data_IF_721551014316
#
_entry.id   IF_721551014316
#
_cell.length_a   1.000
_cell.length_b   1.000
_cell.length_c   1.000
_cell.angle_alpha   90.00
_cell.angle_beta   90.00
_cell.angle_gamma   90.00
#
_symmetry.space_group_name_H-M   'P 1'
#
loop_
_entity.id
_entity.type
_entity.pdbx_description
1 polymer ?
#
# COMPACT_ATOMS: atom_id res chain seq x y z
N UNK A 1 -2.90 -2.38 -1.64
CA UNK A 1 -2.86 -1.86 -0.16
C UNK A 1 -1.20 -1.38 -0.56
N UNK A 2 -0.73 -0.13 -0.03
CA UNK A 2 0.65 0.21 0.00
C UNK A 2 0.97 0.16 0.94
N UNK A 3 2.63 -0.62 1.28
CA UNK A 3 3.22 -0.63 2.62
C UNK A 3 4.41 0.71 2.60
N UNK A 4 4.54 1.95 3.34
CA UNK A 4 5.53 2.67 2.81
C UNK A 4 6.66 2.74 3.92
N UNK A 5 7.58 2.29 3.49
CA UNK A 5 8.72 2.24 3.88
C UNK A 5 10.13 3.38 3.57
N UNK A 6 10.79 3.84 4.53
CA UNK A 6 11.54 4.80 4.22
C UNK A 6 13.27 4.22 3.99
N UNK A 7 14.04 4.43 3.16
CA UNK A 7 15.59 3.95 3.04
C UNK A 7 16.24 4.71 4.07
N UNK A 8 15.87 5.61 4.96
CA UNK A 8 16.66 6.01 5.64
C UNK A 8 16.39 5.16 6.73
N UNK A 9 15.48 4.92 7.43
CA UNK A 9 14.74 4.25 8.54
C UNK A 9 15.07 2.79 8.69
N UNK A 10 15.78 2.47 9.31
CA UNK A 10 15.81 0.49 9.76
C UNK A 10 14.65 -0.19 9.56
N UNK A 11 14.66 -1.23 8.57
CA UNK A 11 13.24 -2.17 9.00
C UNK A 11 13.26 -2.34 10.31
N UNK A 12 12.26 -1.96 11.43
CA UNK A 12 12.52 -2.55 12.71
C UNK A 12 11.44 -2.94 13.09
N UNK A 13 11.69 -4.03 13.98
CA UNK A 13 10.63 -5.25 14.36
C UNK A 13 9.21 -4.94 14.61
N UNK A 14 8.84 -3.14 14.83
CA UNK A 14 7.76 -2.55 14.98
C UNK A 14 6.99 -2.69 13.06
N UNK A 15 7.83 -2.43 12.46
CA UNK A 15 7.70 -2.53 10.73
C UNK A 15 7.00 -3.84 10.65
N UNK A 16 7.74 -4.81 11.02
CA UNK A 16 7.33 -6.30 10.83
C UNK A 16 6.28 -6.76 11.65
N UNK A 17 6.06 -6.38 12.80
CA UNK A 17 4.71 -6.28 13.53
C UNK A 17 3.76 -6.00 12.84
N UNK A 18 3.61 -4.94 12.66
CA UNK A 18 2.66 -3.92 12.16
C UNK A 18 1.91 -4.97 10.83
N UNK A 19 3.08 -5.42 9.39
CA UNK A 19 2.86 -6.25 8.85
C UNK A 19 2.19 -7.46 9.19
N UNK A 20 2.93 -8.61 10.11
CA UNK A 20 2.13 -9.59 10.64
C UNK A 20 0.66 -9.12 10.90
N UNK A 21 1.19 -8.02 11.75
CA UNK A 21 -0.93 -8.02 12.33
C UNK A 21 -1.79 -7.12 11.23
N UNK A 22 -1.44 -6.93 9.82
CA UNK A 22 -2.06 -6.86 8.87
C UNK A 22 -2.39 -8.27 7.86
N UNK A 23 -1.53 -9.41 8.10
CA UNK A 23 -1.98 -10.74 7.59
C UNK A 23 -2.72 -11.03 8.72
N UNK A 24 -2.62 -10.89 9.85
CA UNK A 24 -3.60 -11.84 11.11
C UNK A 24 -4.96 -10.78 10.74
N UNK A 25 -5.19 -9.84 10.86
CA UNK A 25 -6.84 -9.07 10.80
C UNK A 25 -7.22 -8.99 9.41
N UNK A 26 -6.61 -9.02 7.71
CA UNK A 26 -7.20 -8.94 6.88
C UNK A 26 -7.12 -10.48 6.22
N UNK A 27 -6.41 -11.52 6.96
CA UNK A 27 -5.65 -13.05 6.08
C UNK A 27 -4.96 -12.93 5.20
N UNK A 28 -4.21 -14.32 4.95
CA UNK A 28 -3.28 -14.10 4.44
C UNK A 28 -3.11 -13.64 2.76
N UNK A 29 -4.32 -13.66 2.68
CA UNK A 29 -4.14 -13.26 0.88
C UNK A 29 -4.10 -11.78 0.36
N UNK A 30 -4.12 -11.11 1.55
CA UNK A 30 -3.54 -9.55 1.59
C UNK A 30 -2.66 -9.35 0.74
N UNK A 31 -1.63 -10.17 0.93
CA UNK A 31 0.08 -10.06 0.93
C UNK A 31 -0.04 -10.00 -1.09
N UNK A 32 -1.23 -10.47 -1.63
CA UNK A 32 -1.42 -10.83 -3.10
C UNK A 32 -1.95 -9.32 -3.80
N UNK A 33 -2.33 -8.59 -2.64
CA UNK A 33 -2.37 -7.07 -2.99
C UNK A 33 -1.49 -5.74 -2.33
N UNK A 34 -0.27 -6.34 -2.03
CA UNK A 34 0.45 -5.23 -1.72
C UNK A 34 1.54 -5.15 -2.60
N UNK A 35 1.75 -4.00 -2.38
CA UNK A 35 3.05 -3.07 -3.09
C UNK A 35 3.93 -2.51 -1.74
N UNK A 36 5.27 -2.75 -1.89
CA UNK A 36 5.81 -1.82 -0.96
C UNK A 36 6.71 -0.52 -2.03
N UNK A 37 6.06 0.57 -0.94
CA UNK A 37 6.58 1.90 -1.89
C UNK A 37 8.06 2.43 -1.06
N UNK A 38 9.15 2.47 -1.26
CA UNK A 38 10.43 2.82 -1.02
C UNK A 38 10.36 4.27 -1.18
N UNK A 39 10.72 5.22 0.30
CA UNK A 39 10.65 6.89 -0.03
C UNK A 39 11.97 7.47 0.65
N UNK A 40 12.34 8.46 -0.23
CA UNK A 40 13.63 8.90 -0.12
C UNK A 40 14.57 8.35 -1.21
N UNK A 41 14.07 8.53 -2.43
CA UNK A 41 15.01 7.65 -3.48
C UNK A 41 15.95 9.28 -3.66
N UNK A 42 15.57 10.81 -3.33
CA UNK A 42 16.93 11.71 -3.17
C UNK A 42 17.52 11.15 -2.95
N UNK A 43 17.67 10.27 -1.17
CA UNK A 43 19.03 9.97 -0.88
C UNK A 43 19.99 8.55 -1.40
N UNK A 44 19.07 7.81 -1.94
CA UNK A 44 20.25 7.02 -2.62
C UNK A 44 20.75 7.78 -4.02
N UNK A 45 20.14 8.60 -4.21
CA UNK A 45 20.64 9.65 -5.49
C UNK A 45 21.79 10.10 -4.83
N UNK A 46 21.87 11.17 -3.71
CA UNK A 46 22.92 12.09 -3.09
C UNK A 46 24.09 10.61 -3.12
N UNK A 47 23.81 9.43 -3.09
CA UNK A 47 24.68 8.15 -1.93
C UNK A 47 25.38 7.64 -3.59
N UNK A 48 24.90 7.83 -4.96
CA UNK A 48 24.98 7.06 -5.78
C UNK A 48 24.58 5.77 -6.25
N UNK A 49 23.28 5.18 -5.30
CA UNK A 49 23.11 3.69 -5.06
C UNK A 49 21.82 3.75 -5.85
N UNK A 50 21.41 2.75 -6.31
CA UNK A 50 20.01 2.34 -6.38
C UNK A 50 19.41 1.53 -5.91
N UNK A 51 18.01 1.59 -5.84
CA UNK A 51 17.42 0.58 -4.87
C UNK A 51 17.54 -0.73 -4.74
N UNK A 52 18.28 -0.96 -6.31
CA UNK A 52 18.60 -2.55 -6.11
C UNK A 52 20.18 -3.05 -5.50
N UNK A 53 21.11 -1.72 -5.40
CA UNK A 53 22.16 -1.68 -4.33
C UNK A 53 21.98 -1.21 -2.62
N UNK A 54 20.74 -1.17 -2.63
CA UNK A 54 20.38 -0.35 -1.40
C UNK A 54 19.75 -1.55 -0.76
N UNK A 55 18.74 -2.98 -1.44
CA UNK A 55 18.19 -3.73 -0.99
C UNK A 55 19.04 -4.84 -1.50
N UNK A 56 20.31 -5.28 -2.12
CA UNK A 56 21.16 -6.46 -2.11
C UNK A 56 22.51 -6.15 -1.18
N UNK A 57 23.10 -4.80 -0.69
CA UNK A 57 24.01 -4.87 0.76
C UNK A 57 23.64 -4.68 2.14
N UNK A 58 21.92 -4.30 2.21
CA UNK A 58 21.81 -4.22 3.54
C UNK A 58 20.64 -4.41 3.75
N UNK A 59 19.42 -5.58 3.27
CA UNK A 59 18.47 -5.98 3.36
C UNK A 59 18.28 -6.72 4.61
N UNK A 60 17.56 -6.18 5.38
CA UNK A 60 17.18 -7.35 6.99
C UNK A 60 16.66 -8.44 6.13
N UNK A 61 16.99 -9.89 6.82
CA UNK A 61 15.74 -10.64 6.25
C UNK A 61 14.97 -10.28 6.23
N UNK A 62 13.63 -9.71 7.37
CA UNK A 62 12.60 -9.84 7.64
C UNK A 62 12.51 -9.34 5.99
N UNK A 63 12.67 -7.75 6.11
CA UNK A 63 12.22 -6.96 4.78
C UNK A 63 12.39 -7.72 3.54
N UNK A 64 13.11 -8.92 3.27
CA UNK A 64 13.41 -9.61 2.25
C UNK A 64 12.26 -10.45 2.31
N UNK A 65 11.95 -11.36 3.20
CA UNK A 65 10.47 -12.12 3.48
C UNK A 65 9.52 -11.25 3.12
N UNK A 66 9.22 -9.71 3.69
CA UNK A 66 8.01 -8.94 3.13
C UNK A 66 8.41 -8.72 1.22
N UNK A 67 9.33 -8.33 0.82
CA UNK A 67 9.17 -8.30 -0.29
C UNK A 67 8.59 -9.55 -1.29
N UNK A 68 9.09 -10.90 -0.69
CA UNK A 68 8.66 -11.97 -1.33
C UNK A 68 7.85 -12.30 -1.49
N UNK A 69 7.08 -11.91 -0.10
CA UNK A 69 5.26 -12.31 -0.24
C UNK A 69 4.88 -11.28 -0.89
N UNK A 70 5.21 -10.12 -1.16
CA UNK A 70 4.98 -9.09 -2.02
C UNK A 70 5.16 -9.32 -3.44
N UNK A 71 5.35 -10.18 -3.70
CA UNK A 71 6.11 -10.72 -5.13
C UNK A 71 7.20 -10.33 -5.86
N UNK A 72 8.02 -9.10 -4.93
CA UNK A 72 9.08 -8.28 -5.35
C UNK A 72 8.31 -7.28 -5.52
N UNK A 73 7.04 -6.79 -5.92
CA UNK A 73 6.66 -5.67 -6.20
C UNK A 73 6.65 -4.22 -5.68
N UNK A 74 7.71 -3.92 -5.43
CA UNK A 74 8.20 -2.49 -4.89
C UNK A 74 8.81 -1.37 -5.94
N UNK A 75 8.57 0.24 -5.90
CA UNK A 75 8.76 0.92 -6.31
C UNK A 75 9.46 1.84 -5.43
N UNK A 76 10.48 3.04 -5.81
CA UNK A 76 11.20 4.06 -5.40
C UNK A 76 10.69 5.57 -5.88
N UNK A 77 10.01 6.24 -4.65
CA UNK A 77 9.58 7.27 -4.59
C UNK A 77 10.72 8.35 -4.03
N UNK A 78 10.61 9.28 -4.84
CA UNK A 78 11.41 10.87 -4.15
C UNK A 78 10.68 12.07 -4.39
N UNK A 79 10.10 11.59 -2.53
CA UNK A 79 8.57 12.95 -2.14
C UNK A 79 9.30 14.39 -2.33
N UNK A 80 10.82 14.47 -2.51
CA UNK A 80 11.34 16.03 -2.64
C UNK A 80 11.67 16.66 -3.82
N UNK A 81 11.52 15.72 -5.28
CA UNK A 81 11.38 15.86 -6.62
C UNK A 81 10.80 17.45 -6.97
N UNK A 82 11.27 18.50 -7.57
CA UNK A 82 10.44 19.21 -8.11
C UNK A 82 10.65 18.82 -9.82
N UNK A 83 10.97 18.18 -9.91
CA UNK A 83 11.06 17.60 -11.75
C UNK A 83 9.46 16.97 -12.02
N UNK A 84 8.81 17.75 -12.76
CA UNK A 84 7.65 16.92 -12.96
C UNK A 84 7.35 15.47 -14.11
N UNK A 85 9.08 15.32 -14.86
CA UNK A 85 9.15 14.12 -15.71
C UNK A 85 9.53 13.15 -14.57
N UNK A 86 9.85 13.37 -13.31
CA UNK A 86 10.55 12.25 -12.67
C UNK A 86 8.99 11.86 -11.75
N UNK A 87 8.15 13.08 -11.27
CA UNK A 87 7.32 12.56 -10.67
C UNK A 87 6.47 11.43 -11.53
N UNK A 88 6.20 11.95 -12.70
CA UNK A 88 5.47 11.35 -13.75
C UNK A 88 5.70 9.54 -14.00
N UNK A 89 7.24 9.64 -14.17
CA UNK A 89 7.49 8.59 -14.23
C UNK A 89 7.69 7.47 -12.94
N UNK A 90 7.85 7.86 -12.00
CA UNK A 90 7.63 7.49 -10.69
C UNK A 90 6.26 7.22 -11.01
N UNK A 91 5.14 7.88 -11.25
CA UNK A 91 3.82 7.65 -10.87
C UNK A 91 3.19 6.53 -11.76
N UNK A 92 3.80 6.40 -13.34
CA UNK A 92 3.92 5.44 -13.92
C UNK A 92 4.19 4.17 -13.43
N UNK A 93 5.41 4.04 -12.89
CA UNK A 93 5.65 3.18 -12.34
C UNK A 93 4.87 2.31 -10.79
N UNK A 94 4.36 3.42 -10.08
CA UNK A 94 3.44 2.97 -9.36
C UNK A 94 1.74 2.02 -10.23
N UNK A 95 1.68 3.14 -10.91
CA UNK A 95 0.59 2.44 -11.79
C UNK A 95 0.63 1.00 -12.54
N UNK A 96 1.59 1.04 -12.93
CA UNK A 96 1.73 -0.57 -13.65
C UNK A 96 2.00 -1.84 -12.52
N UNK A 97 2.54 -1.25 -11.43
CA UNK A 97 2.27 -2.34 -10.15
C UNK A 97 0.91 -2.45 -9.95
N UNK A 98 0.03 -1.46 -9.55
CA UNK A 98 -1.43 -1.88 -9.56
C UNK A 98 -2.02 -2.08 -10.51
N UNK A 99 -1.80 -2.45 -11.99
CA UNK A 99 -2.51 -2.81 -12.95
C UNK A 99 -2.02 -4.27 -12.70
N UNK A 100 -0.62 -4.66 -12.83
CA UNK A 100 -0.32 -5.99 -12.34
C UNK A 100 -0.83 -6.87 -11.45
N UNK A 101 -1.08 -6.00 -9.94
CA UNK A 101 -1.94 -6.16 -9.30
C UNK A 101 -3.46 -7.13 -9.32
N UNK A 102 -4.14 -6.07 -10.30
CA UNK A 102 -5.30 -6.10 -11.16
C UNK A 102 -5.45 -7.32 -11.27
N UNK A 103 -4.33 -7.52 -12.35
CA UNK A 103 -4.62 -8.88 -13.68
C UNK A 103 -3.99 -9.92 -12.68
N UNK A 104 -3.11 -9.72 -11.82
CA UNK A 104 -3.07 -11.07 -11.22
C UNK A 104 -4.16 -11.66 -10.03
N UNK A 105 -4.82 -11.11 -9.73
CA UNK A 105 -6.39 -11.31 -8.86
C UNK A 105 -7.46 -11.38 -9.72
N UNK A 106 -7.26 -11.77 -11.08
CA UNK A 106 -8.24 -11.46 -11.67
C UNK A 106 -9.52 -10.72 -11.63
N UNK A 107 -9.05 -9.11 -11.86
CA UNK A 107 -9.38 -7.86 -11.56
C UNK A 107 -10.56 -7.60 -10.35
N UNK A 108 -10.31 -8.43 -9.20
CA UNK A 108 -10.73 -8.85 -8.05
C UNK A 108 -10.88 -8.17 -7.15
N UNK A 109 -11.70 -6.77 -6.55
CA UNK A 109 -11.08 -6.03 -5.76
C UNK A 109 -10.96 -7.54 -4.40
N UNK A 110 -10.12 -6.74 -3.70
CA UNK A 110 -9.86 -7.22 -2.11
C UNK A 110 -11.56 -7.43 -1.34
N UNK A 111 -11.34 -8.66 -1.26
CA UNK A 111 -12.47 -9.25 -0.34
C UNK A 111 -12.43 -9.73 0.64
N UNK A 112 -12.48 -9.73 2.28
CA UNK A 112 -12.63 -10.03 3.24
C UNK A 112 -13.82 -9.95 4.37
N UNK A 113 -13.98 -11.36 4.75
CA UNK A 113 -15.21 -11.29 5.74
C UNK A 113 -15.36 -9.89 6.50
N UNK A 114 -14.21 -9.30 7.23
CA UNK A 114 -13.75 -8.43 7.76
C UNK A 114 -14.28 -6.91 7.14
N UNK A 115 -13.91 -6.94 5.78
CA UNK A 115 -13.88 -5.94 4.74
C UNK A 115 -15.77 -5.95 4.17
N UNK A 116 -16.20 -6.82 4.48
CA UNK A 116 -17.66 -7.10 3.77
C UNK A 116 -18.70 -6.56 4.87
N UNK A 117 -17.91 -6.67 6.28
CA UNK A 117 -19.00 -6.22 7.14
C UNK A 117 -18.52 -5.12 8.04
N UNK A 118 -17.42 -4.32 7.17
CA UNK A 118 -17.34 -3.10 7.58
C UNK A 118 -17.78 -2.28 6.14
N UNK A 119 -17.87 -2.64 5.57
CA UNK A 119 -19.26 -1.87 4.23
C UNK A 119 -20.25 -2.06 4.53
N UNK A 120 -20.72 -3.55 4.91
CA UNK A 120 -22.57 -3.16 5.30
C UNK A 120 -22.82 -1.98 6.33
N UNK A 121 -21.57 -2.05 7.43
CA UNK A 121 -21.37 -1.11 8.29
C UNK A 121 -22.26 0.49 7.48
N UNK A 122 -20.62 0.69 6.86
CA UNK A 122 -21.01 2.17 6.34
C UNK A 122 -22.26 2.98 5.39
N UNK A 123 -22.56 1.24 4.54
CA UNK A 123 -23.97 1.38 3.85
C UNK A 123 -24.94 1.39 4.97
N UNK A 124 -25.16 1.00 5.89
CA UNK A 124 -26.07 1.30 6.86
C UNK A 124 -26.21 2.75 7.16
N UNK A 125 -24.98 3.69 7.71
CA UNK A 125 -25.05 4.47 8.02
C UNK A 125 -25.19 5.52 6.87
N UNK A 126 -24.69 5.26 5.50
CA UNK A 126 -25.37 6.39 4.79
C UNK A 126 -26.71 5.87 4.31
N UNK A 127 -27.40 4.74 4.82
CA UNK A 127 -29.04 4.46 4.62
C UNK A 127 -29.68 5.32 5.68
N UNK A 128 -29.18 4.93 7.00
CA UNK A 128 -30.23 5.57 8.01
C UNK A 128 -29.67 7.34 8.48
N UNK A 129 -29.08 7.74 7.87
CA UNK A 129 -28.62 9.10 7.75
C UNK A 129 -29.63 9.70 6.69
N UNK A 130 -29.89 8.74 4.84
CA UNK A 130 -31.07 9.01 4.52
C UNK A 130 -32.11 9.15 4.45
N UNK A 131 -32.45 8.33 5.72
CA UNK A 131 -33.71 8.23 6.08
C UNK A 131 -34.55 9.31 6.99
N UNK A 132 -33.27 9.61 7.79
CA UNK A 132 -33.44 10.76 8.67
C UNK A 132 -34.02 12.02 7.99
N UNK A 133 -32.73 12.26 6.95
CA UNK A 133 -33.18 13.76 5.96
C UNK A 133 -34.50 13.33 5.75
N UNK A 134 -35.04 12.33 4.94
CA UNK A 134 -36.40 12.39 4.28
C UNK A 134 -37.77 12.25 5.49
N UNK A 135 -37.79 11.77 6.68
CA UNK A 135 -38.34 12.03 7.56
C UNK A 135 -38.50 13.46 8.20
N UNK A 136 -37.44 14.43 8.48
CA UNK A 136 -37.40 15.79 8.44
C UNK A 136 -38.43 16.81 7.70
N UNK A 137 -37.55 16.11 6.35
CA UNK A 137 -38.73 17.10 5.44
C UNK A 137 -40.02 16.80 4.92
N UNK A 138 -40.60 15.46 5.58
CA UNK A 138 -41.87 15.10 5.62
C UNK A 138 -42.54 15.79 7.19
N UNK A 139 -42.05 16.12 7.49
CA UNK A 139 -42.62 16.70 9.14
C UNK A 139 -42.28 18.10 8.76
N UNK A 140 -42.24 18.62 7.67
CA UNK A 140 -42.74 20.12 7.57
C UNK A 140 -44.00 20.08 6.63
#
# INVERSE_FOLDING_TARGET
MLVVLSVRARFSKEVEAAVQSLEKSFGPKVTNYMIVVFTGGDQLEDDDETLEDYLSCECPEPLQKLLEVCRNRCVLFDNKTKKESKKEEQLQKLLKLVEAVVEENSSQPYTHVSFEEMKKLRQQEDTDSLRDYTQQEISK
#
